data_IF_194794968699
#
_entry.id   IF_194794968699
#
_cell.length_a   1.000
_cell.length_b   1.000
_cell.length_c   1.000
_cell.angle_alpha   90.00
_cell.angle_beta   90.00
_cell.angle_gamma   90.00
#
_symmetry.space_group_name_H-M   'P 1'
#
loop_
_entity.id
_entity.type
_entity.pdbx_description
1 polymer ?
#
# COMPACT_ATOMS: atom_id res chain seq x y z
N UNK A 1 -3.36 -12.93 -31.76
CA UNK A 1 -2.72 -11.51 -30.82
C UNK A 1 -1.73 -12.35 -30.24
N UNK A 2 -0.26 -12.06 -30.35
CA UNK A 2 0.31 -12.58 -29.55
C UNK A 2 0.09 -12.33 -27.69
N UNK A 3 -0.80 -13.03 -27.05
CA UNK A 3 -1.21 -11.97 -25.41
C UNK A 3 -0.03 -12.57 -24.78
N UNK A 4 1.17 -11.63 -24.48
CA UNK A 4 2.33 -11.72 -23.58
C UNK A 4 1.51 -11.33 -22.26
N UNK A 5 2.08 -12.06 -21.15
CA UNK A 5 1.75 -11.72 -20.05
C UNK A 5 1.99 -11.28 -19.25
N UNK A 6 1.68 -9.55 -19.00
CA UNK A 6 2.22 -8.78 -18.48
C UNK A 6 2.53 -8.60 -16.81
N UNK A 7 3.57 -8.89 -16.25
CA UNK A 7 3.80 -9.14 -14.09
C UNK A 7 3.30 -7.65 -14.08
N UNK A 8 2.78 -7.72 -13.02
CA UNK A 8 2.37 -6.24 -12.01
C UNK A 8 3.16 -6.02 -10.90
N UNK A 9 3.74 -5.14 -10.48
CA UNK A 9 4.19 -5.15 -8.93
C UNK A 9 3.03 -3.93 -8.03
N UNK A 10 2.59 -4.71 -6.89
CA UNK A 10 2.24 -3.16 -6.31
C UNK A 10 3.45 -2.31 -5.57
N UNK A 11 2.95 -1.07 -6.09
CA UNK A 11 3.50 0.02 -5.89
C UNK A 11 3.09 0.86 -4.46
N UNK A 12 1.81 0.52 -3.99
CA UNK A 12 1.05 0.82 -2.84
C UNK A 12 -0.64 0.73 -2.49
N UNK A 13 -0.86 1.00 -1.45
CA UNK A 13 -1.89 1.14 -1.08
C UNK A 13 -2.65 2.61 -0.56
N UNK A 14 -3.65 3.34 -0.86
CA UNK A 14 -4.41 4.32 -0.65
C UNK A 14 -5.66 4.21 0.62
N UNK A 15 -5.71 4.17 1.37
CA UNK A 15 -6.92 4.24 2.61
C UNK A 15 -7.84 5.08 3.01
N UNK A 16 -8.91 5.09 2.82
CA UNK A 16 -10.18 6.05 3.45
C UNK A 16 -10.88 5.64 4.69
N UNK A 17 -10.73 6.47 5.59
CA UNK A 17 -11.69 6.61 6.53
C UNK A 17 -11.84 7.31 7.87
N UNK A 18 -12.12 7.32 8.34
CA UNK A 18 -12.74 8.66 9.29
C UNK A 18 -12.11 10.13 8.94
N UNK A 19 -12.66 10.28 7.70
CA UNK A 19 -12.81 11.55 6.71
C UNK A 19 -11.22 11.89 6.71
N UNK A 20 -10.24 11.01 6.59
CA UNK A 20 -8.65 10.97 6.58
C UNK A 20 -8.53 10.16 5.18
N UNK A 21 -7.17 10.54 4.64
CA UNK A 21 -6.45 9.33 3.89
C UNK A 21 -5.09 9.63 4.40
N UNK A 22 -4.78 7.85 4.47
CA UNK A 22 -3.44 7.36 5.05
C UNK A 22 -3.00 6.50 3.69
N UNK A 23 -1.79 6.10 3.80
CA UNK A 23 -1.14 5.26 2.66
C UNK A 23 -0.27 4.09 2.97
N UNK A 24 -0.22 3.13 2.31
CA UNK A 24 1.40 2.09 2.43
C UNK A 24 1.95 2.33 1.05
N UNK A 25 2.81 2.72 1.13
CA UNK A 25 4.37 2.36 -0.03
C UNK A 25 4.94 0.74 0.04
N UNK A 26 5.05 0.29 -0.86
CA UNK A 26 5.64 -0.93 -1.02
C UNK A 26 6.81 -0.79 -1.89
N UNK A 27 8.06 -0.68 -1.12
CA UNK A 27 9.69 -0.22 -1.82
C UNK A 27 9.39 -1.74 -2.78
N UNK A 28 10.45 -1.97 -3.86
CA UNK A 28 11.15 -2.67 -4.48
C UNK A 28 11.87 -3.98 -3.54
N UNK A 29 12.46 -4.07 -2.32
CA UNK A 29 12.28 -5.42 -1.76
C UNK A 29 11.25 -6.12 -1.28
N UNK A 30 10.21 -5.27 -1.15
CA UNK A 30 8.87 -5.49 -0.39
C UNK A 30 8.49 -5.26 0.97
N UNK A 31 9.60 -4.22 1.11
CA UNK A 31 9.50 -3.05 1.94
C UNK A 31 8.22 -2.52 2.70
N UNK A 32 7.40 -2.28 2.99
CA UNK A 32 5.93 -1.41 3.23
C UNK A 32 6.52 -0.64 4.40
N UNK A 33 5.75 0.71 3.86
CA UNK A 33 5.73 1.71 4.91
C UNK A 33 5.14 2.43 4.97
N UNK A 34 3.79 2.90 6.18
CA UNK A 34 3.03 3.89 6.19
C UNK A 34 3.10 5.37 6.13
N UNK A 35 2.04 5.95 5.86
CA UNK A 35 2.40 7.46 5.75
C UNK A 35 0.81 7.69 5.71
N UNK A 36 0.66 8.38 7.25
CA UNK A 36 -0.38 9.31 7.80
C UNK A 36 -0.72 10.51 7.33
N UNK A 37 0.21 11.23 7.00
CA UNK A 37 0.25 12.18 5.83
C UNK A 37 -0.18 13.35 6.96
N UNK A 38 -0.57 13.54 8.30
CA UNK A 38 -1.06 14.88 9.30
C UNK A 38 0.39 14.08 10.41
N UNK A 39 -0.22 13.25 11.03
CA UNK A 39 0.54 13.02 12.21
C UNK A 39 1.44 12.76 12.08
N UNK A 40 2.61 12.21 11.37
CA UNK A 40 3.60 11.80 11.09
C UNK A 40 4.72 12.97 10.49
N UNK A 41 3.68 14.31 10.29
CA UNK A 41 4.85 15.18 9.34
C UNK A 41 5.43 15.04 8.30
N UNK A 42 5.02 13.80 7.33
CA UNK A 42 5.38 13.47 6.25
C UNK A 42 6.69 12.38 6.46
N UNK A 43 6.78 11.61 7.70
CA UNK A 43 7.70 10.55 7.92
C UNK A 43 6.94 9.50 7.30
N UNK A 44 7.60 8.62 6.48
CA UNK A 44 7.02 7.05 6.40
C UNK A 44 7.37 5.96 7.71
N UNK A 45 6.64 5.27 8.22
CA UNK A 45 6.88 4.46 9.22
C UNK A 45 6.76 2.88 8.68
N UNK A 46 8.27 2.48 8.82
CA UNK A 46 8.01 1.33 8.68
C UNK A 46 7.64 0.02 9.30
N UNK A 47 6.56 -0.96 8.09
CA UNK A 47 5.57 -1.79 9.21
C UNK A 47 6.03 -3.10 9.04
N UNK A 48 7.13 -3.50 8.09
CA UNK A 48 7.25 -4.71 7.89
C UNK A 48 7.60 -5.29 6.85
N UNK A 49 7.40 -6.26 6.03
CA UNK A 49 7.67 -7.35 4.22
C UNK A 49 6.43 -7.54 4.07
N UNK A 50 5.84 -6.89 2.59
CA UNK A 50 4.78 -6.99 1.88
C UNK A 50 4.09 -8.42 2.07
N UNK A 51 5.05 -9.47 1.91
CA UNK A 51 5.02 -11.34 2.19
C UNK A 51 4.53 -11.46 3.40
N UNK A 52 4.37 -10.57 4.80
CA UNK A 52 3.91 -11.10 5.81
C UNK A 52 2.25 -10.73 6.35
N UNK A 53 2.04 -10.05 5.31
CA UNK A 53 0.66 -9.72 5.05
C UNK A 53 -0.43 -9.90 4.79
N UNK A 54 -1.22 -10.55 5.66
CA UNK A 54 -2.33 -11.08 5.25
C UNK A 54 -3.88 -10.35 4.36
N UNK A 55 -4.34 -11.38 3.25
CA UNK A 55 -5.52 -10.17 2.62
C UNK A 55 -6.33 -8.97 3.11
N UNK A 56 -6.60 -9.41 4.74
CA UNK A 56 -7.26 -8.53 5.39
C UNK A 56 -6.56 -7.70 6.01
N UNK A 57 -5.62 -7.70 5.99
CA UNK A 57 -4.42 -6.31 6.46
C UNK A 57 -3.97 -5.57 5.18
N UNK A 58 -4.34 -5.86 4.32
CA UNK A 58 -4.28 -4.75 3.02
C UNK A 58 -5.23 -4.18 2.85
N UNK A 59 -6.34 -4.81 2.55
CA UNK A 59 -7.32 -4.31 2.30
C UNK A 59 -8.12 -3.31 3.57
N UNK A 60 -7.53 -3.58 5.11
CA UNK A 60 -7.81 -2.38 5.87
C UNK A 60 -6.98 -1.92 6.70
N UNK A 61 -6.82 -1.22 7.07
CA UNK A 61 -5.83 -0.35 8.15
C UNK A 61 -6.47 0.25 9.00
N UNK A 62 -6.75 -0.51 10.77
CA UNK A 62 -7.49 0.16 11.59
C UNK A 62 -9.05 0.51 11.07
N UNK A 63 -9.25 2.06 11.48
CA UNK A 63 -11.41 1.91 11.11
C UNK A 63 -10.92 2.48 9.32
N UNK A 64 -10.00 2.25 8.59
CA UNK A 64 -9.45 2.43 6.91
C UNK A 64 -9.26 1.36 6.15
N UNK A 65 -10.79 1.37 5.30
CA UNK A 65 -10.23 0.66 4.16
C UNK A 65 -9.94 1.45 2.61
N UNK A 66 -9.00 0.36 1.88
CA UNK A 66 -8.45 0.66 0.99
C UNK A 66 -9.20 1.29 -0.12
N UNK A 67 -9.01 2.37 -0.91
CA UNK A 67 -9.78 2.96 -1.70
C UNK A 67 -9.09 2.67 -3.03
N UNK A 68 -7.45 2.60 -3.55
CA UNK A 68 -7.09 3.10 -4.77
C UNK A 68 -5.71 2.06 -4.19
N UNK A 69 -5.26 1.29 -5.28
CA UNK A 69 -4.29 0.12 -5.50
C UNK A 69 -3.43 0.67 -6.77
N UNK A 70 -2.19 0.84 -5.98
CA UNK A 70 -1.15 1.25 -7.20
C UNK A 70 -0.30 -0.23 -7.74
N UNK A 71 -0.27 -0.63 -8.88
CA UNK A 71 0.73 -1.36 -9.66
C UNK A 71 1.43 -0.21 -10.44
N UNK A 72 2.31 -1.15 -10.67
CA UNK A 72 3.13 -0.35 -11.75
C UNK A 72 4.28 -1.90 -12.54
N UNK A 73 4.61 -1.16 -13.69
CA UNK A 73 5.80 -2.67 -13.92
C UNK A 73 7.08 -1.70 -14.06
N UNK A 74 8.15 -2.03 -14.72
CA UNK A 74 9.21 -1.65 -15.20
C UNK A 74 9.06 -1.59 -17.09
#
# INVERSE_FOLDING_TARGET
MNGGVHTMVIGGIIYYGQNHFTSRITDTDGSVFYNDGIMNKKQCIYEGQFINYSPDKLWTHGFSRASVVIYYSY
#
